data_IF_301902640851
#
_entry.id   IF_301902640851
#
_cell.length_a   1.000
_cell.length_b   1.000
_cell.length_c   1.000
_cell.angle_alpha   90.00
_cell.angle_beta   90.00
_cell.angle_gamma   90.00
#
_symmetry.space_group_name_H-M   'P 1'
#
loop_
_entity.id
_entity.type
_entity.pdbx_description
1 polymer ?
#
# COMPACT_ATOMS: atom_id res chain seq x y z
N UNK A 1 22.94 -2.28 -14.41
CA UNK A 1 22.27 -3.90 -14.37
C UNK A 1 20.65 -3.41 -14.77
N UNK A 2 20.21 -3.20 -16.29
CA UNK A 2 18.74 -3.67 -16.50
C UNK A 2 18.53 -5.00 -16.15
N UNK A 3 17.26 -5.48 -16.05
CA UNK A 3 16.84 -6.87 -15.08
C UNK A 3 16.11 -7.70 -15.81
N UNK A 4 16.26 -8.73 -15.89
CA UNK A 4 14.71 -9.86 -15.81
C UNK A 4 14.11 -9.54 -15.40
N UNK A 5 12.77 -8.72 -16.04
CA UNK A 5 11.81 -8.45 -15.37
C UNK A 5 10.71 -9.86 -15.38
N UNK A 6 10.16 -10.07 -14.50
CA UNK A 6 9.08 -11.02 -14.30
C UNK A 6 7.69 -10.38 -13.78
N UNK A 7 6.62 -11.23 -14.30
CA UNK A 7 5.39 -10.51 -13.77
C UNK A 7 5.42 -11.92 -12.74
N UNK A 8 4.96 -11.13 -11.41
CA UNK A 8 4.50 -11.94 -9.86
C UNK A 8 2.71 -12.30 -10.27
N UNK A 9 2.01 -11.00 -10.43
CA UNK A 9 1.20 -11.78 -10.45
C UNK A 9 0.39 -10.91 -11.41
N UNK A 10 -0.96 -10.92 -12.70
CA UNK A 10 -1.65 -10.10 -13.43
C UNK A 10 -2.98 -10.16 -12.92
N UNK A 11 -3.50 -9.30 -12.64
CA UNK A 11 -4.39 -8.72 -12.36
C UNK A 11 -5.78 -8.89 -12.74
N UNK A 12 -5.47 -9.23 -14.37
CA UNK A 12 -6.76 -9.29 -15.22
C UNK A 12 -6.85 -10.86 -15.51
N UNK A 13 -5.75 -11.58 -15.35
CA UNK A 13 -5.47 -12.62 -15.59
C UNK A 13 -6.27 -13.55 -14.12
N UNK A 14 -5.97 -13.07 -13.39
CA UNK A 14 -6.44 -13.06 -11.85
C UNK A 14 -7.67 -12.97 -11.54
N UNK A 15 -8.76 -12.56 -12.39
CA UNK A 15 -10.15 -11.67 -12.10
C UNK A 15 -9.97 -10.81 -10.92
N UNK A 16 -8.52 -10.00 -10.63
CA UNK A 16 -9.10 -8.78 -9.85
C UNK A 16 -9.51 -7.68 -10.29
N UNK A 17 -9.12 -7.28 -11.62
CA UNK A 17 -10.02 -5.94 -12.30
C UNK A 17 -11.42 -5.90 -11.94
N UNK A 18 -12.11 -4.69 -11.53
CA UNK A 18 -11.58 -3.68 -11.69
C UNK A 18 -10.38 -2.52 -10.74
N UNK A 19 -10.15 -3.50 -9.33
CA UNK A 19 -9.24 -3.03 -8.00
C UNK A 19 -8.13 -2.10 -8.87
N UNK A 20 -7.35 -1.29 -8.36
CA UNK A 20 -6.05 -1.00 -9.20
C UNK A 20 -5.14 -0.65 -8.00
N UNK A 21 -3.89 -1.41 -8.62
CA UNK A 21 -3.11 -1.43 -7.14
C UNK A 21 -2.02 -0.10 -7.41
N UNK A 22 -1.99 0.30 -6.33
CA UNK A 22 -1.63 1.43 -5.94
C UNK A 22 -0.38 1.62 -5.13
N UNK A 23 -0.10 1.73 -3.86
CA UNK A 23 1.14 1.76 -2.85
C UNK A 23 1.43 0.19 -2.92
N UNK A 24 2.73 -0.09 -2.12
CA UNK A 24 2.89 -1.63 -1.58
C UNK A 24 4.05 -1.77 -1.10
N UNK A 25 4.30 -2.47 0.03
CA UNK A 25 5.57 -2.86 0.83
C UNK A 25 5.79 -4.27 0.99
N UNK A 26 6.99 -4.61 2.06
CA UNK A 26 7.06 -6.26 1.74
C UNK A 26 7.27 -6.39 3.22
N UNK A 27 6.72 -7.66 3.58
CA UNK A 27 6.94 -8.01 4.81
C UNK A 27 8.26 -8.76 4.86
N UNK A 28 8.49 -9.38 6.58
CA UNK A 28 9.24 -10.29 6.51
C UNK A 28 10.04 -11.98 5.97
N UNK A 29 8.77 -12.20 5.44
CA UNK A 29 8.59 -13.35 5.11
C UNK A 29 8.55 -12.77 2.99
N UNK A 30 9.23 -12.17 3.41
CA UNK A 30 9.32 -11.66 1.53
C UNK A 30 7.47 -11.21 0.71
N UNK A 31 6.62 -11.38 1.61
CA UNK A 31 4.88 -11.63 0.72
C UNK A 31 4.85 -9.91 0.37
N UNK A 32 4.20 -9.72 -0.27
CA UNK A 32 3.96 -8.23 -0.99
C UNK A 32 2.06 -7.69 -0.61
N UNK A 33 2.50 -6.60 -0.10
CA UNK A 33 1.28 -5.99 0.87
C UNK A 33 0.69 -4.72 -0.27
N UNK A 34 -0.19 -4.90 -1.31
CA UNK A 34 -0.65 -4.23 -2.23
C UNK A 34 -1.93 -3.90 -1.95
N UNK A 35 -2.04 -2.20 -1.59
CA UNK A 35 -3.13 -1.51 -1.53
C UNK A 35 -4.06 -1.48 -2.80
N UNK A 36 -5.29 -1.17 -2.45
CA UNK A 36 -6.37 -1.13 -4.29
C UNK A 36 -6.91 -0.15 -4.10
N UNK A 37 -6.67 1.06 -4.72
CA UNK A 37 -7.65 2.07 -4.96
C UNK A 37 -8.78 1.49 -5.89
N UNK A 38 -10.10 2.06 -5.00
CA UNK A 38 -11.38 1.56 -5.62
C UNK A 38 -12.11 0.06 -5.15
N UNK A 39 -11.31 -0.62 -4.39
CA UNK A 39 -11.25 -1.65 -4.03
C UNK A 39 -11.47 -2.14 -2.24
N UNK A 40 -11.27 -0.71 -1.75
CA UNK A 40 -11.97 -0.87 0.01
C UNK A 40 -10.83 -2.21 0.48
N UNK A 41 -9.65 -2.16 -0.16
CA UNK A 41 -8.56 -3.47 0.43
C UNK A 41 -7.20 -3.65 0.28
N UNK A 42 -6.62 -4.06 0.94
CA UNK A 42 -4.53 -4.75 0.96
C UNK A 42 -4.67 -5.92 0.58
N UNK A 43 -4.18 -6.40 -0.49
CA UNK A 43 -4.06 -7.59 -1.00
C UNK A 43 -2.42 -8.38 -0.58
N UNK A 44 -2.36 -9.11 0.26
CA UNK A 44 -0.70 -9.96 0.86
C UNK A 44 -0.71 -11.21 -0.35
N UNK A 45 0.37 -10.87 -1.34
CA UNK A 45 0.39 -11.86 -2.41
C UNK A 45 1.93 -12.26 -2.00
N UNK A 46 1.91 -13.68 -2.04
CA UNK A 46 3.42 -14.27 -2.18
C UNK A 46 4.01 -14.51 -3.18
N UNK A 47 4.81 -13.67 -4.01
CA UNK A 47 5.39 -14.03 -5.06
C UNK A 47 5.97 -15.31 -5.44
N UNK A 48 6.35 -16.09 -4.97
CA UNK A 48 6.91 -17.50 -5.22
C UNK A 48 5.55 -18.12 -5.78
N UNK A 49 4.71 -18.13 -4.76
CA UNK A 49 3.33 -19.08 -5.57
C UNK A 49 2.51 -18.16 -6.48
N UNK A 50 3.23 -16.70 -6.60
CA UNK A 50 2.10 -15.86 -7.42
C UNK A 50 0.61 -15.94 -7.39
N UNK A 51 0.37 -16.15 -6.18
CA UNK A 51 -1.20 -15.94 -5.44
C UNK A 51 -1.65 -15.09 -4.40
N UNK A 52 -2.33 -14.84 -4.39
CA UNK A 52 -2.73 -13.72 -3.15
C UNK A 52 -3.01 -14.80 -1.60
N UNK A 53 -2.09 -14.48 -1.02
CA UNK A 53 -2.46 -15.47 0.03
C UNK A 53 -3.26 -14.79 1.26
N UNK A 54 -3.50 -13.30 1.43
CA UNK A 54 -4.27 -13.02 2.73
C UNK A 54 -4.98 -11.45 2.17
N UNK A 55 -6.29 -11.36 2.44
CA UNK A 55 -6.92 -10.01 1.84
C UNK A 55 -7.32 -9.16 3.01
N UNK A 56 -7.00 -7.90 3.45
CA UNK A 56 -7.75 -6.83 4.45
C UNK A 56 -8.63 -5.72 3.36
N UNK A 57 -10.10 -6.52 4.39
CA UNK A 57 -11.29 -5.38 4.11
C UNK A 57 -10.56 -3.64 4.64
N UNK A 58 -10.90 -2.65 4.29
CA UNK A 58 -10.48 -1.63 4.92
C UNK A 58 -12.15 -1.01 4.58
N UNK A 59 -12.27 0.45 5.55
CA UNK A 59 -13.40 1.08 5.87
C UNK A 59 -13.82 2.54 5.17
N UNK A 60 -12.72 2.13 4.26
CA UNK A 60 -12.40 3.09 2.79
C UNK A 60 -12.11 2.95 1.50
N UNK A 61 -12.69 3.30 0.45
CA UNK A 61 -13.10 3.07 -0.70
C UNK A 61 -11.21 2.70 -1.52
N UNK A 62 -11.02 4.27 -1.35
CA UNK A 62 -9.64 4.24 -2.38
C UNK A 62 -8.73 4.56 -0.77
N UNK A 63 -8.07 2.92 -0.62
CA UNK A 63 -6.69 2.36 -0.04
C UNK A 63 -5.72 2.78 -1.19
N UNK A 64 -4.56 3.53 -1.11
CA UNK A 64 -3.10 4.42 -1.54
C UNK A 64 -2.23 3.76 -1.32
N UNK A 65 -1.90 3.72 0.12
CA UNK A 65 -0.56 3.52 0.18
C UNK A 65 -0.73 2.16 1.49
N UNK A 66 0.34 1.64 2.02
CA UNK A 66 1.23 1.06 3.41
C UNK A 66 2.44 1.18 3.97
N UNK A 67 2.43 1.15 5.36
CA UNK A 67 3.81 1.27 5.36
C UNK A 67 3.78 0.68 6.91
N UNK A 68 4.89 -0.18 7.18
CA UNK A 68 4.79 -0.82 8.47
C UNK A 68 6.23 -0.09 9.27
N UNK A 69 5.32 -0.09 10.54
CA UNK A 69 5.89 0.96 11.45
C UNK A 69 5.68 0.46 12.84
N UNK A 70 5.55 1.33 14.34
CA UNK A 70 5.75 1.02 15.38
C UNK A 70 7.18 0.31 15.91
N UNK A 71 7.48 0.36 16.84
CA UNK A 71 8.58 0.07 17.30
C UNK A 71 9.20 -1.63 17.41
N UNK A 72 8.08 -2.37 16.88
CA UNK A 72 8.52 -3.84 16.35
C UNK A 72 8.39 -4.02 14.64
N UNK A 73 8.08 -3.15 14.16
CA UNK A 73 7.37 -2.64 13.03
C UNK A 73 6.02 -4.21 12.36
N UNK A 74 5.34 -4.10 14.01
CA UNK A 74 4.33 -4.80 13.25
C UNK A 74 3.10 -4.23 13.43
N UNK A 75 2.50 -3.24 13.11
CA UNK A 75 1.65 -1.87 12.93
C UNK A 75 1.90 -1.84 11.48
N UNK A 76 0.90 -1.88 10.74
CA UNK A 76 0.25 -1.32 9.35
C UNK A 76 0.14 0.06 9.21
N UNK A 77 0.64 0.73 8.87
CA UNK A 77 -0.17 2.18 8.71
C UNK A 77 -0.90 2.22 6.92
N UNK A 78 -2.04 2.45 6.96
CA UNK A 78 -2.62 2.44 5.76
C UNK A 78 -2.98 4.08 5.25
N UNK A 79 -2.26 4.52 4.29
CA UNK A 79 -3.10 5.89 3.87
C UNK A 79 -4.43 5.37 3.06
N UNK A 80 -5.06 6.46 2.67
CA UNK A 80 -6.51 6.22 2.22
C UNK A 80 -6.90 7.93 1.29
N UNK A 81 -7.72 8.09 0.71
CA UNK A 81 -8.63 9.26 -0.18
C UNK A 81 -9.75 9.02 0.08
N UNK A 82 -10.18 10.31 0.42
CA UNK A 82 -11.64 11.03 -0.34
C UNK A 82 -12.00 10.76 -1.69
N UNK A 83 -10.97 11.29 -2.70
CA UNK A 83 -11.47 11.12 -3.76
C UNK A 83 -11.91 10.90 -4.51
N UNK A 84 -13.17 11.59 -4.90
CA UNK A 84 -14.53 10.73 -5.28
C UNK A 84 -15.52 10.11 -4.54
N UNK A 85 -15.33 10.32 -3.32
CA UNK A 85 -15.81 9.15 -2.88
C UNK A 85 -17.11 10.02 -2.38
N UNK A 86 -18.45 9.53 -2.57
CA UNK A 86 -19.62 9.64 -2.61
C UNK A 86 -20.40 10.07 -0.82
N UNK A 87 -21.31 11.05 -1.14
CA UNK A 87 -21.70 11.34 0.26
C UNK A 87 -22.58 10.06 0.95
N UNK A 88 -22.64 8.69 0.13
CA UNK A 88 -23.51 7.33 0.60
C UNK A 88 -22.44 6.69 0.96
N UNK A 89 -21.54 7.13 0.53
CA UNK A 89 -20.25 6.10 0.67
C UNK A 89 -19.63 6.87 2.25
N UNK A 90 -19.48 7.90 2.37
CA UNK A 90 -18.61 8.87 3.68
C UNK A 90 -19.72 8.09 4.35
N UNK A 91 -21.44 8.33 4.21
CA UNK A 91 -21.95 7.74 5.27
C UNK A 91 -21.61 6.38 6.44
N UNK A 92 -21.44 5.56 5.43
CA UNK A 92 -21.15 4.25 5.62
C UNK A 92 -19.32 3.93 5.85
N UNK A 93 -18.48 5.06 5.33
CA UNK A 93 -16.95 5.08 5.80
C UNK A 93 -16.43 6.25 5.76
N UNK A 94 -16.84 6.87 7.11
CA UNK A 94 -16.89 8.02 7.75
C UNK A 94 -15.41 8.72 7.73
N UNK A 95 -13.92 7.80 8.02
CA UNK A 95 -12.90 7.72 7.80
C UNK A 95 -12.39 7.86 6.39
N UNK A 96 -13.00 7.57 5.67
CA UNK A 96 -12.42 7.57 4.26
C UNK A 96 -10.85 8.79 3.77
N UNK A 97 -10.41 8.79 3.46
CA UNK A 97 -8.63 9.87 3.27
C UNK A 97 -8.19 9.89 4.60
N UNK A 98 -9.05 8.95 5.50
CA UNK A 98 -8.02 9.15 6.92
C UNK A 98 -6.54 8.66 6.97
N UNK A 99 -5.37 8.05 7.74
CA UNK A 99 -4.91 7.26 8.02
C UNK A 99 -5.46 6.19 9.22
N UNK A 100 -5.37 4.84 8.26
CA UNK A 100 -5.50 3.48 9.53
C UNK A 100 -4.19 2.94 10.15
N UNK A 101 -4.72 2.34 11.46
CA UNK A 101 -3.39 1.71 12.22
C UNK A 101 -4.44 0.55 12.25
N UNK A 102 -3.47 -0.62 11.52
CA UNK A 102 -3.79 -1.86 11.52
C UNK A 102 -2.94 -2.54 12.38
N UNK A 103 -3.23 -3.63 13.79
CA UNK A 103 -2.66 -4.14 14.11
C UNK A 103 -2.65 -6.08 14.40
N UNK A 104 -2.34 -6.79 15.11
CA UNK A 104 -2.50 -7.82 15.28
C UNK A 104 -2.38 -8.44 14.20
N UNK A 105 -1.85 -8.33 12.35
CA UNK A 105 -1.92 -9.15 11.67
C UNK A 105 -0.37 -11.13 11.50
N UNK A 106 0.14 -10.38 12.63
CA UNK A 106 1.08 -11.86 12.89
C UNK A 106 1.98 -11.96 12.00
N UNK A 107 2.44 -10.87 11.62
CA UNK A 107 3.81 -10.61 10.64
C UNK A 107 3.87 -9.13 10.77
N UNK A 108 5.52 -9.07 9.99
CA UNK A 108 5.89 -7.42 10.52
C UNK A 108 6.92 -7.10 9.22
N UNK A 109 6.88 -6.00 9.35
CA UNK A 109 8.11 -5.52 8.28
C UNK A 109 9.46 -5.27 8.69
N UNK A 110 10.11 -4.35 7.68
CA UNK A 110 11.47 -3.70 8.00
C UNK A 110 11.68 -2.60 8.16
N UNK A 111 12.12 -1.94 8.73
CA UNK A 111 13.20 -0.47 8.51
C UNK A 111 13.31 0.07 7.08
N UNK A 112 12.11 1.19 6.81
CA UNK A 112 12.96 1.74 5.30
C UNK A 112 13.92 1.93 5.14
N UNK A 113 14.64 2.13 4.38
CA UNK A 113 15.70 2.29 4.28
C UNK A 113 15.93 3.92 3.27
N UNK A 114 16.73 4.44 4.42
CA UNK A 114 16.83 5.94 4.44
C UNK A 114 17.69 6.06 3.30
N UNK A 115 17.77 7.37 2.32
CA UNK A 115 18.29 8.05 1.24
C UNK A 115 17.99 10.00 2.28
N UNK A 116 19.39 10.14 2.49
CA UNK A 116 19.79 11.35 2.74
C UNK A 116 19.63 12.50 1.68
N UNK A 117 18.92 13.62 2.15
CA UNK A 117 19.12 14.87 1.25
C UNK A 117 19.53 15.60 1.81
N UNK A 118 20.56 16.62 1.33
CA UNK A 118 20.66 18.11 2.16
C UNK A 118 19.84 19.11 1.99
N UNK A 119 19.30 20.02 2.95
CA UNK A 119 18.40 20.98 2.43
C UNK A 119 18.76 22.20 1.40
N UNK A 120 20.01 22.11 1.06
CA UNK A 120 20.33 22.71 -0.23
C UNK A 120 20.31 22.39 -1.38
N UNK A 121 20.31 20.97 -1.48
CA UNK A 121 20.25 20.50 -2.77
C UNK A 121 18.15 20.43 -3.12
N UNK A 122 17.67 20.52 -2.08
CA UNK A 122 16.14 20.61 -1.91
C UNK A 122 15.59 21.86 -2.94
N UNK A 123 16.19 23.04 -2.39
CA UNK A 123 16.23 24.44 -2.81
C UNK A 123 16.66 24.65 -4.17
N UNK A 124 17.91 23.86 -4.85
CA UNK A 124 17.86 24.07 -6.58
C UNK A 124 17.22 23.15 -6.95
N UNK A 125 16.35 22.47 -6.54
CA UNK A 125 15.30 21.50 -7.28
C UNK A 125 13.87 22.48 -7.14
N UNK A 126 13.60 22.94 -6.30
CA UNK A 126 12.66 24.08 -6.33
C UNK A 126 12.51 25.19 -7.66
N UNK A 127 13.89 25.61 -7.42
CA UNK A 127 14.50 27.07 -8.42
C UNK A 127 14.17 26.30 -10.20
N UNK A 128 13.95 25.54 -9.87
CA UNK A 128 13.95 25.06 -11.67
C UNK A 128 12.83 24.29 -11.90
N UNK A 129 11.43 24.81 -11.18
CA UNK A 129 10.35 24.80 -11.41
C UNK A 129 9.51 25.82 -11.86
#
# INVERSE_FOLDING_TARGET
MYGNRRTILDYKEAGITPDRPDGMELDTDGNLWVAHFGGSKIRCIDPIKKAVVQTLELPAVNVTSVCWGGPAYDVFYVTTARFRTTDEELKLMPNAGAVFEVTGLGCRGTAARTARVDAAVLEKVTSQV
#
